data_IF_864697490863
#
_entry.id   IF_864697490863
#
_cell.length_a   1.000
_cell.length_b   1.000
_cell.length_c   1.000
_cell.angle_alpha   90.00
_cell.angle_beta   90.00
_cell.angle_gamma   90.00
#
_symmetry.space_group_name_H-M   'P 1'
#
loop_
_entity.id
_entity.type
_entity.pdbx_description
1 polymer ?
#
# COMPACT_ATOMS: atom_id res chain seq x y z
N UNK A 1 9.46 -14.11 0.79
CA UNK A 1 8.42 -12.76 0.82
C UNK A 1 9.72 -11.87 0.67
N UNK A 2 8.99 -10.48 -0.05
CA UNK A 2 10.41 -9.41 -0.48
C UNK A 2 9.59 -8.43 -0.34
N UNK A 3 9.76 -7.18 0.51
CA UNK A 3 9.36 -6.00 0.85
C UNK A 3 9.77 -4.86 -0.03
N UNK A 4 8.36 -4.50 -0.68
CA UNK A 4 9.17 -3.28 -1.71
C UNK A 4 8.86 -1.96 -0.80
N UNK A 5 10.02 -1.18 -0.95
CA UNK A 5 9.69 0.44 -0.29
C UNK A 5 8.68 1.14 -0.95
N UNK A 6 8.32 1.89 -0.07
CA UNK A 6 6.98 2.53 -1.17
C UNK A 6 7.43 4.25 -1.60
N UNK A 7 8.56 4.55 -2.45
CA UNK A 7 9.33 5.58 -2.48
C UNK A 7 8.66 6.70 -2.96
N UNK A 8 7.78 7.43 -2.26
CA UNK A 8 6.55 8.37 -2.69
C UNK A 8 6.98 10.09 -3.25
N UNK A 9 7.66 10.19 -2.94
CA UNK A 9 8.08 11.81 -2.16
C UNK A 9 8.95 11.94 -4.15
N UNK A 10 8.76 13.35 -4.51
CA UNK A 10 8.81 13.47 -5.86
C UNK A 10 7.96 12.76 -6.93
N UNK A 11 7.11 11.50 -6.89
CA UNK A 11 6.19 10.71 -7.79
C UNK A 11 6.00 11.92 -8.46
N UNK A 12 5.24 12.99 -8.51
CA UNK A 12 4.42 14.04 -9.13
C UNK A 12 5.64 14.51 -10.29
N UNK A 13 6.67 14.24 -9.98
CA UNK A 13 7.65 15.12 -11.06
C UNK A 13 7.95 13.73 -12.36
N UNK A 14 7.92 14.61 -13.36
CA UNK A 14 8.35 13.73 -14.54
C UNK A 14 9.73 13.00 -14.52
N UNK A 15 10.92 13.16 -13.71
CA UNK A 15 11.91 12.55 -13.14
C UNK A 15 11.83 11.56 -12.25
N UNK A 16 11.21 11.58 -11.44
CA UNK A 16 10.26 10.20 -10.50
C UNK A 16 12.02 10.33 -9.56
N UNK A 17 12.78 11.46 -9.31
CA UNK A 17 13.95 11.60 -8.57
C UNK A 17 14.09 10.55 -8.01
N UNK A 18 13.58 10.32 -6.83
CA UNK A 18 13.43 9.55 -5.76
C UNK A 18 13.54 8.08 -5.93
N UNK A 19 12.35 7.28 -6.76
CA UNK A 19 12.33 6.65 -7.52
C UNK A 19 13.60 5.97 -7.94
N UNK A 20 14.56 6.42 -9.15
CA UNK A 20 15.40 6.39 -9.66
C UNK A 20 16.66 6.08 -8.36
N UNK A 21 16.76 7.29 -7.52
CA UNK A 21 17.94 7.01 -6.90
C UNK A 21 17.51 5.78 -6.00
N UNK A 22 16.57 5.44 -5.70
CA UNK A 22 16.61 4.61 -5.14
C UNK A 22 16.25 3.15 -5.99
N UNK A 23 16.95 3.14 -6.83
CA UNK A 23 16.85 1.92 -7.79
C UNK A 23 16.07 1.80 -8.85
N UNK A 24 14.19 2.14 -8.46
CA UNK A 24 13.39 1.90 -9.74
C UNK A 24 13.64 3.26 -10.65
N UNK A 25 14.19 2.70 -11.83
CA UNK A 25 13.52 3.50 -13.47
C UNK A 25 12.00 3.50 -13.55
N UNK A 26 11.18 4.61 -13.05
CA UNK A 26 9.76 4.51 -13.01
C UNK A 26 9.62 5.60 -14.28
N UNK A 27 9.92 6.16 -15.40
CA UNK A 27 9.64 7.26 -16.01
C UNK A 27 8.31 7.64 -16.21
N UNK A 28 7.31 8.21 -16.40
CA UNK A 28 6.07 9.00 -16.91
C UNK A 28 5.46 7.69 -17.79
N UNK A 29 6.19 7.60 -18.88
CA UNK A 29 5.42 6.77 -20.18
C UNK A 29 6.16 5.14 -19.80
N UNK A 30 6.32 4.45 -18.72
CA UNK A 30 6.61 3.07 -18.64
C UNK A 30 6.85 2.61 -17.14
N UNK A 31 6.07 1.30 -16.56
CA UNK A 31 5.82 0.76 -15.87
C UNK A 31 7.46 1.09 -15.21
N UNK A 32 7.95 1.15 -14.15
CA UNK A 32 9.14 0.26 -13.91
C UNK A 32 9.36 -0.41 -12.35
N UNK A 33 8.01 -0.84 -12.26
CA UNK A 33 8.12 -2.01 -11.14
C UNK A 33 8.17 -3.48 -11.82
N UNK A 34 7.07 -3.47 -12.94
CA UNK A 34 6.72 -4.68 -14.34
C UNK A 34 8.29 -5.42 -14.22
N UNK A 35 9.54 -4.94 -14.41
CA UNK A 35 10.38 -5.71 -14.64
C UNK A 35 11.10 -6.70 -13.53
N UNK A 36 10.98 -5.46 -12.53
CA UNK A 36 10.84 -6.18 -10.80
C UNK A 36 9.87 -7.54 -10.59
N UNK A 37 8.98 -7.21 -10.77
CA UNK A 37 7.57 -8.17 -10.41
C UNK A 37 7.90 -9.23 -11.53
N UNK A 38 8.49 -8.87 -12.58
CA UNK A 38 8.81 -10.21 -13.26
C UNK A 38 9.34 -11.36 -12.76
N UNK A 39 10.82 -10.56 -12.54
CA UNK A 39 11.54 -11.72 -12.06
C UNK A 39 11.27 -12.21 -10.50
N UNK A 40 10.72 -10.87 -9.72
CA UNK A 40 10.04 -11.94 -8.45
C UNK A 40 8.49 -13.22 -8.84
N UNK A 41 8.16 -12.69 -9.43
CA UNK A 41 7.14 -13.77 -10.21
C UNK A 41 8.08 -15.44 -10.45
N UNK A 42 8.94 -15.45 -10.81
CA UNK A 42 10.20 -16.26 -11.57
C UNK A 42 10.21 -16.92 -10.65
N UNK A 43 10.47 -16.24 -9.28
CA UNK A 43 10.76 -17.15 -7.34
C UNK A 43 9.74 -17.18 -6.79
N UNK A 44 8.70 -17.10 -7.28
CA UNK A 44 7.55 -17.27 -6.71
C UNK A 44 7.45 -16.59 -5.43
N UNK A 45 8.26 -15.51 -5.36
CA UNK A 45 8.12 -14.27 -4.11
C UNK A 45 6.38 -13.87 -4.23
N UNK A 46 6.72 -13.87 -2.87
CA UNK A 46 5.37 -13.28 -2.38
C UNK A 46 5.48 -11.63 -1.86
N UNK A 47 5.25 -10.70 -2.74
CA UNK A 47 5.17 -9.33 -2.61
C UNK A 47 4.67 -8.56 -1.38
N UNK A 48 5.19 -8.00 -0.31
CA UNK A 48 5.32 -7.25 0.72
C UNK A 48 4.73 -5.90 0.30
N UNK A 49 3.89 -5.30 0.19
CA UNK A 49 3.75 -3.66 -0.02
C UNK A 49 3.47 -2.43 1.32
N UNK A 50 4.46 -1.75 1.64
CA UNK A 50 4.08 -1.15 2.78
C UNK A 50 2.81 -0.29 2.59
N UNK A 51 1.68 0.15 2.93
CA UNK A 51 0.54 0.81 2.75
C UNK A 51 0.67 1.66 4.13
N UNK A 52 0.90 2.81 3.15
CA UNK A 52 1.24 4.40 3.87
C UNK A 52 0.53 5.22 4.78
N UNK A 53 -1.02 5.15 3.89
CA UNK A 53 -2.01 5.16 4.70
C UNK A 53 -2.52 6.38 5.21
N UNK A 54 -1.74 7.59 4.55
CA UNK A 54 -1.68 9.00 4.56
C UNK A 54 -3.13 9.74 4.13
N UNK A 55 -3.14 10.72 5.27
CA UNK A 55 -3.27 12.16 4.53
C UNK A 55 -2.37 12.85 4.92
N UNK A 56 -1.58 13.44 3.63
CA UNK A 56 -1.01 14.99 3.62
C UNK A 56 -1.82 16.31 4.09
N UNK A 57 -1.31 17.03 4.85
CA UNK A 57 -1.71 18.47 4.77
C UNK A 57 -1.30 19.06 3.30
N UNK A 58 -2.81 19.85 2.95
CA UNK A 58 -2.26 20.15 1.18
C UNK A 58 -0.92 20.89 0.77
N UNK A 59 -0.62 21.63 2.00
CA UNK A 59 1.13 22.23 1.72
C UNK A 59 2.47 21.44 1.82
N UNK A 60 2.21 20.33 2.73
CA UNK A 60 3.38 18.97 2.48
C UNK A 60 3.28 18.37 1.16
N UNK A 61 2.02 18.08 0.97
CA UNK A 61 1.77 17.60 -0.04
C UNK A 61 2.37 18.09 -1.11
N UNK A 62 2.51 19.34 -1.56
CA UNK A 62 2.56 20.01 -2.61
C UNK A 62 3.63 20.47 -2.58
N UNK A 63 4.91 20.68 -1.52
CA UNK A 63 6.60 20.84 -1.35
C UNK A 63 7.02 19.41 -1.36
N UNK A 64 6.92 18.34 -0.91
CA UNK A 64 7.24 17.34 -1.40
C UNK A 64 6.44 16.44 -2.59
N UNK A 65 5.58 16.91 -3.84
CA UNK A 65 5.23 16.99 -5.31
C UNK A 65 5.03 15.45 -4.52
N UNK A 66 3.97 14.61 -3.58
CA UNK A 66 3.71 13.55 -3.55
C UNK A 66 2.64 12.83 -4.11
N UNK A 67 2.46 11.41 -4.49
CA UNK A 67 1.22 10.83 -4.66
C UNK A 67 1.45 9.53 -4.69
N UNK A 68 0.96 9.66 -3.37
CA UNK A 68 1.27 7.86 -2.72
C UNK A 68 -0.21 7.23 -2.74
N UNK A 69 -1.13 7.37 -2.98
CA UNK A 69 -2.05 6.73 -3.75
C UNK A 69 -1.83 6.49 -5.10
N UNK A 70 -1.58 7.37 -5.71
CA UNK A 70 -0.84 6.50 -7.18
C UNK A 70 0.22 5.66 -6.98
N UNK A 71 1.18 5.98 -6.62
CA UNK A 71 2.41 4.94 -6.29
C UNK A 71 1.85 3.82 -5.58
N UNK A 72 0.86 4.00 -4.46
CA UNK A 72 0.42 2.11 -4.22
C UNK A 72 -0.45 1.69 -5.19
N UNK A 73 -1.51 2.56 -6.07
CA UNK A 73 -1.97 2.32 -7.55
C UNK A 73 -1.15 1.22 -8.53
N UNK A 74 -0.49 2.13 -8.68
CA UNK A 74 0.65 1.48 -9.96
C UNK A 74 1.46 -0.10 -9.41
N UNK A 75 2.04 0.43 -7.80
CA UNK A 75 2.67 -1.09 -7.45
C UNK A 75 2.03 -1.94 -7.79
N UNK A 76 0.30 -1.92 -6.76
CA UNK A 76 -0.32 -3.15 -6.76
C UNK A 76 -0.63 -3.74 -8.17
N UNK A 77 -1.23 -2.76 -8.93
CA UNK A 77 -1.49 -3.32 -10.54
C UNK A 77 -0.25 -4.17 -11.20
N UNK A 78 0.52 -3.49 -11.23
CA UNK A 78 1.48 -4.35 -11.63
C UNK A 78 1.85 -5.60 -11.18
N UNK A 79 2.20 -5.92 -9.60
CA UNK A 79 2.16 -6.70 -8.92
C UNK A 79 1.41 -7.98 -9.71
N UNK A 80 0.02 -7.26 -9.54
CA UNK A 80 -1.13 -8.29 -9.74
C UNK A 80 -1.26 -9.01 -11.48
N UNK A 81 -0.85 -7.99 -12.10
CA UNK A 81 -0.85 -8.21 -13.61
C UNK A 81 0.22 -9.33 -13.44
N UNK A 82 1.58 -9.16 -13.10
CA UNK A 82 2.43 -10.04 -13.22
C UNK A 82 2.34 -11.52 -12.45
N UNK A 83 0.94 -11.27 -12.35
CA UNK A 83 0.38 -12.67 -10.94
C UNK A 83 0.50 -12.63 -10.14
N UNK A 84 1.38 -12.03 -9.03
CA UNK A 84 2.51 -11.60 -7.80
C UNK A 84 1.52 -11.86 -6.84
N UNK A 85 1.70 -13.25 -5.64
CA UNK A 85 1.01 -13.07 -4.91
C UNK A 85 1.30 -11.67 -3.97
N UNK A 86 0.40 -10.88 -3.47
CA UNK A 86 0.49 -9.55 -2.77
C UNK A 86 0.07 -9.37 -1.38
N UNK A 87 0.68 -9.12 -0.44
CA UNK A 87 0.32 -9.11 1.08
C UNK A 87 0.37 -7.42 1.20
N UNK A 88 0.02 -6.86 2.67
CA UNK A 88 -0.09 -5.68 3.01
C UNK A 88 0.48 -5.45 4.13
N UNK A 89 1.30 -4.06 4.36
CA UNK A 89 1.93 -4.23 6.05
C UNK A 89 1.66 -2.61 6.17
N UNK A 90 1.45 -1.89 7.51
CA UNK A 90 1.17 -0.75 8.25
C UNK A 90 2.18 0.31 7.52
N UNK A 91 2.35 1.19 7.62
CA UNK A 91 3.39 2.05 7.38
C UNK A 91 3.66 2.94 8.83
N UNK A 92 2.71 3.20 9.36
CA UNK A 92 2.31 3.84 10.32
C UNK A 92 1.44 3.39 11.47
N UNK A 93 1.40 3.85 12.93
CA UNK A 93 0.93 3.18 13.69
C UNK A 93 -0.55 4.63 14.05
N UNK A 94 -1.57 3.63 14.63
CA UNK A 94 -2.55 4.08 15.00
C UNK A 94 -3.49 5.29 13.94
N UNK A 95 -4.41 4.61 12.99
CA UNK A 95 -5.37 5.08 12.24
C UNK A 95 -6.39 5.41 12.94
N UNK A 96 -6.94 6.28 12.53
CA UNK A 96 -8.24 7.05 12.28
C UNK A 96 -9.18 5.58 11.62
N UNK A 97 -10.21 5.85 11.88
CA UNK A 97 -11.12 4.87 10.68
C UNK A 97 -11.42 5.02 9.54
N UNK A 98 -11.09 6.64 9.02
CA UNK A 98 -10.72 6.74 6.93
C UNK A 98 -9.52 6.16 6.95
N UNK A 99 -8.30 6.10 7.69
CA UNK A 99 -7.26 5.36 7.19
C UNK A 99 -6.98 3.81 7.46
N UNK A 100 -8.16 3.18 7.89
CA UNK A 100 -8.22 2.21 8.32
C UNK A 100 -9.42 1.82 6.92
N UNK A 101 -10.38 2.45 6.90
CA UNK A 101 -11.28 2.33 5.46
C UNK A 101 -10.16 2.17 4.23
N UNK A 102 -9.60 3.05 4.04
CA UNK A 102 -7.99 3.28 2.73
C UNK A 102 -7.23 1.73 3.05
N UNK A 103 -6.77 1.63 4.18
CA UNK A 103 -6.48 -0.19 4.11
C UNK A 103 -7.00 -1.34 3.67
N UNK A 104 -8.23 -0.90 3.72
CA UNK A 104 -9.06 -1.91 3.80
C UNK A 104 -9.08 -2.20 2.25
N UNK A 105 -9.54 -0.96 1.50
CA UNK A 105 -9.54 -0.68 0.04
C UNK A 105 -8.68 -1.21 -0.77
N UNK A 106 -7.17 -0.77 -0.24
CA UNK A 106 -5.74 -1.32 -0.60
C UNK A 106 -5.83 -2.64 -0.42
N UNK A 107 -6.22 -3.75 0.48
CA UNK A 107 -5.89 -4.31 0.90
C UNK A 107 -7.40 -5.73 -0.19
N UNK A 108 -8.29 -5.06 -0.31
CA UNK A 108 -9.62 -5.71 -0.90
C UNK A 108 -10.31 -4.32 -2.13
N UNK A 109 -9.84 -4.06 -2.92
CA UNK A 109 -10.91 -3.24 -3.91
C UNK A 109 -12.03 -3.08 -4.02
N UNK A 110 -12.78 -2.51 -3.82
CA UNK A 110 -14.16 -2.44 -3.69
C UNK A 110 -14.69 -2.57 -5.87
N UNK A 111 -15.59 -3.53 -6.37
CA UNK A 111 -15.67 -4.20 -7.62
C UNK A 111 -14.35 -4.21 -8.40
N UNK A 112 -13.73 -4.99 -7.87
CA UNK A 112 -12.68 -5.12 -9.30
C UNK A 112 -13.20 -6.45 -10.01
N UNK A 113 -13.34 -6.82 -10.66
CA UNK A 113 -13.35 -7.76 -11.70
C UNK A 113 -12.30 -8.61 -11.66
N UNK A 114 -10.79 -8.20 -11.18
CA UNK A 114 -10.03 -9.02 -11.64
C UNK A 114 -9.97 -10.25 -10.01
N UNK A 115 -10.68 -9.75 -8.88
CA UNK A 115 -10.86 -10.05 -7.45
C UNK A 115 -9.47 -10.06 -7.15
N UNK A 116 -8.71 -8.84 -7.30
CA UNK A 116 -7.46 -8.83 -6.82
C UNK A 116 -8.02 -8.51 -4.82
N UNK A 117 -7.01 -9.09 -4.43
CA UNK A 117 -6.62 -8.95 -2.95
C UNK A 117 -5.65 -9.35 -2.61
N UNK A 118 -4.99 -8.75 -1.45
CA UNK A 118 -4.20 -8.91 -0.43
C UNK A 118 -4.10 -10.67 0.11
N UNK A 119 -3.06 -11.53 -0.01
CA UNK A 119 -3.05 -12.97 0.56
C UNK A 119 -3.60 -12.76 2.11
N UNK A 120 -2.57 -11.45 2.74
CA UNK A 120 -2.36 -11.76 4.32
C UNK A 120 -2.13 -10.05 4.42
N UNK A 121 -2.11 -9.58 5.89
CA UNK A 121 -1.90 -7.81 6.16
C UNK A 121 -0.81 -8.58 7.18
N UNK A 122 0.21 -7.64 7.33
CA UNK A 122 0.67 -7.41 8.62
C UNK A 122 0.63 -6.50 9.69
N UNK A 123 -0.02 -6.13 10.50
CA UNK A 123 0.12 -5.31 11.41
C UNK A 123 1.44 -4.77 12.54
N UNK A 124 2.02 -3.83 12.26
CA UNK A 124 3.30 -3.51 12.93
C UNK A 124 2.73 -2.04 13.76
N UNK A 125 2.73 -2.66 14.74
CA UNK A 125 3.15 -1.56 16.36
C UNK A 125 4.22 -1.62 17.15
N UNK A 126 4.27 -0.51 17.86
CA UNK A 126 5.01 -0.21 18.50
C UNK A 126 5.05 -0.60 20.31
N UNK A 127 5.09 -1.70 20.44
CA UNK A 127 4.50 -2.41 21.79
C UNK A 127 3.04 -2.17 21.78
N UNK A 128 2.56 -3.18 22.33
CA UNK A 128 1.29 -3.58 23.22
C UNK A 128 0.93 -2.56 24.29
N UNK A 129 2.08 -1.94 24.85
CA UNK A 129 2.34 -1.64 26.51
C UNK A 129 2.22 -0.04 26.73
N UNK A 130 2.39 0.48 25.17
CA UNK A 130 2.24 2.13 25.72
C UNK A 130 0.38 2.32 24.72
N UNK A 131 -0.18 2.76 26.18
CA UNK A 131 -1.66 2.76 26.07
C UNK A 131 -2.51 3.74 25.11
N UNK A 132 -2.00 3.79 24.66
CA UNK A 132 -3.31 4.61 23.32
C UNK A 132 -3.61 3.42 22.42
N UNK A 133 -3.54 2.05 21.88
CA UNK A 133 -3.96 2.30 20.90
C UNK A 133 -5.50 2.16 21.31
N UNK A 134 -6.42 2.58 20.09
CA UNK A 134 -7.85 2.58 20.02
C UNK A 134 -7.92 0.79 19.44
N UNK A 135 -8.44 0.17 20.45
CA UNK A 135 -8.45 -1.38 19.96
C UNK A 135 -9.75 -1.46 19.07
N UNK A 136 -10.86 -0.66 19.47
CA UNK A 136 -12.06 -0.84 18.78
C UNK A 136 -11.74 -0.40 17.21
N UNK A 137 -10.78 0.34 16.86
CA UNK A 137 -10.74 0.87 15.57
C UNK A 137 -9.90 -0.19 14.83
N UNK A 138 -9.52 -1.08 15.32
CA UNK A 138 -8.57 -1.97 15.31
C UNK A 138 -9.35 -3.46 15.24
N UNK A 139 -9.97 -3.54 15.85
CA UNK A 139 -11.15 -4.87 15.89
C UNK A 139 -11.90 -4.06 15.11
N UNK A 140 -12.46 -3.18 14.45
CA UNK A 140 -13.36 -2.49 13.05
C UNK A 140 -12.39 -2.64 11.96
N UNK A 141 -11.24 -2.71 11.89
CA UNK A 141 -10.52 -2.80 10.96
C UNK A 141 -10.11 -4.34 10.32
N UNK A 142 -10.02 -5.24 11.94
CA UNK A 142 -9.63 -6.45 11.80
C UNK A 142 -11.32 -7.19 10.81
N UNK A 143 -12.05 -6.71 11.82
CA UNK A 143 -13.76 -7.20 10.72
C UNK A 143 -13.92 -6.72 9.23
N UNK A 144 -13.44 -5.91 8.92
CA UNK A 144 -13.50 -5.32 7.37
C UNK A 144 -12.90 -5.91 6.75
N UNK A 145 -11.59 -6.59 7.51
CA UNK A 145 -10.29 -7.02 6.74
C UNK A 145 -11.40 -8.87 6.73
N UNK A 146 -12.13 -9.16 7.42
CA UNK A 146 -12.21 -10.45 7.25
C UNK A 146 -13.70 -10.32 6.58
N UNK A 147 -14.19 -9.33 6.17
CA UNK A 147 -15.43 -9.35 4.70
C UNK A 147 -16.92 -8.71 5.75
N UNK A 148 -16.50 -9.07 7.41
CA UNK A 148 -17.54 -8.85 7.98
C UNK A 148 -18.05 -7.10 9.02
N UNK A 149 -17.82 -6.10 7.52
CA UNK A 149 -17.74 -5.17 7.62
C UNK A 149 -19.53 -4.38 8.29
N UNK A 150 -19.74 -3.90 9.24
CA UNK A 150 -20.81 -3.47 10.06
C UNK A 150 -21.45 -2.85 9.37
N UNK A 151 -20.79 -1.82 7.69
CA UNK A 151 -21.48 -0.76 7.10
C UNK A 151 -22.18 -1.71 5.98
N UNK A 152 -22.28 -3.27 5.61
CA UNK A 152 -22.77 -3.23 4.22
C UNK A 152 -24.13 -3.64 4.58
N UNK A 153 -24.89 -2.38 4.17
CA UNK A 153 -26.54 -2.26 4.00
C UNK A 153 -25.96 -2.45 2.46
#
# INVERSE_FOLDING_TARGET
MLQIPAVYWWYKTPSHAAELTAGYHNPTNQDGYSPVFEVLRKHAVTMKFVCLGFNLSSQDANESLVDPEGLSWQVLNSAWERGLVAAGENALFCYDRERYKRLVEMAKPRNDPDQRHFSFFVYQQPSLLQGNVCLSELDFFIKCMHGKNPFKL
#
